data_IF_600168812851
#
_entry.id   IF_600168812851
#
_cell.length_a   1.000
_cell.length_b   1.000
_cell.length_c   1.000
_cell.angle_alpha   90.00
_cell.angle_beta   90.00
_cell.angle_gamma   90.00
#
_symmetry.space_group_name_H-M   'P 1'
#
loop_
_entity.id
_entity.type
_entity.pdbx_description
1 polymer ?
#
# COMPACT_ATOMS: atom_id res chain seq x y z
N UNK A 1 -11.27 -25.70 -11.25
CA UNK A 1 -9.78 -24.68 -11.58
C UNK A 1 -9.70 -23.53 -10.85
N UNK A 2 -11.18 -22.82 -10.84
CA UNK A 2 -11.43 -21.56 -10.06
C UNK A 2 -11.49 -21.58 -8.54
N UNK A 3 -12.06 -22.83 -7.81
CA UNK A 3 -12.62 -23.44 -6.48
C UNK A 3 -11.14 -23.54 -5.56
N UNK A 4 -10.20 -23.85 -6.66
CA UNK A 4 -8.47 -24.42 -5.80
C UNK A 4 -7.98 -22.80 -5.86
N UNK A 5 -7.90 -22.10 -6.21
CA UNK A 5 -7.78 -20.65 -6.07
C UNK A 5 -8.19 -19.92 -5.30
N UNK A 6 -9.46 -20.21 -5.29
CA UNK A 6 -10.08 -19.31 -3.75
C UNK A 6 -10.17 -19.86 -2.42
N UNK A 7 -9.71 -21.48 -2.30
CA UNK A 7 -9.35 -22.26 -1.30
C UNK A 7 -8.13 -21.74 -0.37
N UNK A 8 -7.40 -20.98 -1.03
CA UNK A 8 -5.56 -20.77 -0.87
C UNK A 8 -4.60 -21.88 -0.52
N UNK A 9 -5.52 -23.01 -0.48
CA UNK A 9 -4.69 -24.09 -0.33
C UNK A 9 -3.17 -24.16 -0.72
N UNK A 10 -2.88 -23.51 -2.08
CA UNK A 10 -1.65 -23.24 -3.04
C UNK A 10 -0.64 -22.31 -1.53
N UNK A 11 -1.16 -21.47 -0.74
CA UNK A 11 -0.61 -20.37 0.17
C UNK A 11 -0.22 -21.40 1.26
N UNK A 12 -0.46 -22.25 1.80
CA UNK A 12 0.00 -23.01 3.14
C UNK A 12 1.14 -23.35 3.02
N UNK A 13 1.89 -23.27 1.94
CA UNK A 13 3.20 -23.36 2.44
C UNK A 13 4.02 -22.51 2.76
N UNK A 14 3.58 -21.01 2.49
CA UNK A 14 3.95 -19.71 2.94
C UNK A 14 4.40 -19.62 4.15
N UNK A 15 5.66 -19.31 4.70
CA UNK A 15 5.85 -18.93 6.28
C UNK A 15 5.30 -17.42 6.51
N UNK A 16 4.69 -17.73 7.66
CA UNK A 16 4.21 -16.32 8.21
C UNK A 16 5.28 -14.86 7.50
N UNK A 17 6.29 -14.96 7.99
CA UNK A 17 7.57 -14.39 7.56
C UNK A 17 7.48 -13.83 6.16
N UNK A 18 7.59 -14.51 5.16
CA UNK A 18 6.75 -14.30 3.78
C UNK A 18 5.75 -13.92 3.26
N UNK A 19 4.77 -14.65 4.17
CA UNK A 19 3.63 -13.52 4.20
C UNK A 19 3.43 -11.84 4.06
N UNK A 20 3.89 -11.83 5.45
CA UNK A 20 4.33 -10.22 5.87
C UNK A 20 5.36 -9.38 4.87
N UNK A 21 6.16 -10.10 4.40
CA UNK A 21 7.15 -9.28 3.88
C UNK A 21 6.47 -9.24 2.22
N UNK A 22 5.52 -9.77 1.72
CA UNK A 22 4.72 -9.86 0.22
C UNK A 22 3.88 -8.54 0.80
N UNK A 23 3.15 -8.37 1.95
CA UNK A 23 2.35 -7.64 2.09
C UNK A 23 3.14 -6.29 2.69
N UNK A 24 4.61 -5.94 3.07
CA UNK A 24 5.05 -4.84 3.54
C UNK A 24 5.60 -4.67 1.96
N UNK A 25 6.08 -5.12 1.30
CA UNK A 25 6.29 -4.60 -0.66
C UNK A 25 5.47 -4.26 -1.11
N UNK A 26 4.33 -4.68 -1.14
CA UNK A 26 2.89 -4.00 -1.41
C UNK A 26 2.92 -3.18 -1.20
N UNK A 27 2.76 -2.56 0.43
CA UNK A 27 2.33 -1.33 1.14
C UNK A 27 3.39 -0.11 0.61
N UNK A 28 4.71 -0.43 0.54
CA UNK A 28 5.61 0.10 0.04
C UNK A 28 5.41 0.63 -1.37
N UNK A 29 5.44 -0.24 -2.02
CA UNK A 29 5.19 -0.49 -3.95
C UNK A 29 3.81 0.78 -3.87
N UNK A 30 2.32 0.73 -3.36
CA UNK A 30 1.72 1.66 -3.62
C UNK A 30 2.30 2.97 -2.99
N UNK A 31 2.70 3.40 -2.27
CA UNK A 31 3.35 4.72 -2.07
C UNK A 31 4.37 5.09 -2.64
N UNK A 32 4.98 4.12 -3.65
CA UNK A 32 6.11 4.32 -4.25
C UNK A 32 5.22 4.50 -5.95
N UNK A 33 4.31 4.12 -6.06
CA UNK A 33 3.28 4.20 -6.95
C UNK A 33 2.55 5.60 -7.26
N UNK A 34 1.84 5.63 -5.94
CA UNK A 34 1.12 7.27 -4.99
C UNK A 34 2.36 8.44 -5.63
N UNK A 35 3.47 8.39 -5.43
CA UNK A 35 4.45 9.09 -5.64
C UNK A 35 4.80 9.43 -7.02
N UNK A 36 4.57 8.62 -8.10
CA UNK A 36 4.61 8.67 -9.69
C UNK A 36 3.78 9.67 -10.48
N UNK A 37 2.58 9.97 -9.27
CA UNK A 37 1.58 10.75 -10.01
C UNK A 37 2.39 12.01 -10.47
N UNK A 38 2.34 13.33 -10.99
CA UNK A 38 2.32 14.57 -11.30
C UNK A 38 2.49 15.67 -10.19
N UNK A 39 2.44 16.38 -9.91
CA UNK A 39 1.90 16.93 -8.57
C UNK A 39 0.68 17.83 -9.03
N UNK A 40 0.96 18.57 -10.36
CA UNK A 40 -0.61 19.09 -10.85
C UNK A 40 -2.11 17.99 -10.69
N UNK A 41 -1.62 16.96 -10.88
CA UNK A 41 -2.65 16.13 -11.06
C UNK A 41 -3.05 15.55 -9.29
N UNK A 42 -2.02 15.52 -8.83
CA UNK A 42 -2.37 15.41 -7.11
C UNK A 42 -3.35 16.20 -6.80
N UNK A 43 -3.46 17.38 -6.90
CA UNK A 43 -3.53 19.09 -6.59
C UNK A 43 -4.82 19.13 -7.70
N UNK A 44 -5.61 18.18 -8.75
CA UNK A 44 -6.17 18.84 -9.74
C UNK A 44 -7.23 18.86 -8.53
N UNK A 45 -8.53 19.50 -8.84
CA UNK A 45 -9.68 20.47 -7.79
C UNK A 45 -9.15 21.11 -6.82
N UNK A 46 -7.91 21.28 -5.99
CA UNK A 46 -7.88 22.01 -5.16
C UNK A 46 -8.08 22.94 -5.47
N UNK A 47 -8.34 24.14 -4.11
CA UNK A 47 -8.19 25.36 -4.18
C UNK A 47 -7.48 26.28 -3.98
N UNK A 48 -6.24 25.00 -3.11
CA UNK A 48 -4.66 25.38 -3.24
C UNK A 48 -3.40 24.39 -3.39
N UNK A 49 -2.43 24.74 -3.11
CA UNK A 49 -1.60 23.49 -3.12
C UNK A 49 -0.97 23.06 -1.82
N UNK A 50 -1.42 23.32 -1.12
CA UNK A 50 -1.18 23.38 0.56
C UNK A 50 -0.63 21.94 0.93
N UNK A 51 0.03 21.63 1.68
CA UNK A 51 0.66 20.25 1.80
C UNK A 51 0.00 19.18 2.20
N UNK A 52 -1.14 19.61 3.33
CA UNK A 52 -1.94 18.96 3.57
C UNK A 52 -2.96 18.66 2.86
N UNK A 53 -3.39 19.26 1.68
CA UNK A 53 -4.01 18.37 0.23
C UNK A 53 -3.60 17.56 -0.54
N UNK A 54 -1.60 17.67 -0.31
CA UNK A 54 -0.93 16.91 -1.29
C UNK A 54 -1.47 14.79 -0.89
N UNK A 55 -1.63 14.99 -1.39
CA UNK A 55 -2.79 13.36 -1.46
C UNK A 55 -2.02 12.02 -1.23
N UNK A 56 -0.20 12.47 -1.98
CA UNK A 56 1.00 11.81 -1.86
C UNK A 56 1.55 11.43 -0.03
N UNK A 57 1.28 12.25 0.44
CA UNK A 57 1.60 13.09 1.99
C UNK A 57 0.76 11.71 2.87
N UNK A 58 -0.71 11.84 2.15
CA UNK A 58 -1.36 10.94 3.15
C UNK A 58 -1.46 9.44 3.08
N UNK A 59 -0.76 9.44 1.11
CA UNK A 59 -0.50 7.72 1.30
C UNK A 59 0.44 7.26 1.99
N UNK A 60 1.26 7.81 2.63
CA UNK A 60 2.44 7.96 3.70
C UNK A 60 1.87 7.33 4.63
N UNK A 61 0.67 8.38 5.19
CA UNK A 61 0.32 8.04 6.74
C UNK A 61 -0.55 7.10 6.47
N UNK A 62 -1.48 6.66 5.53
CA UNK A 62 -2.06 5.69 5.41
C UNK A 62 -1.84 4.26 5.70
N UNK A 63 -0.68 4.21 4.53
CA UNK A 63 0.16 2.72 4.78
C UNK A 63 1.49 2.75 5.27
N UNK A 64 1.67 3.71 6.32
CA UNK A 64 2.56 2.98 7.16
C UNK A 64 2.10 2.76 8.53
N UNK A 65 0.33 2.76 8.95
CA UNK A 65 -0.39 2.28 9.70
C UNK A 65 -0.69 0.90 9.58
N UNK A 66 -0.94 -0.01 8.71
CA UNK A 66 -0.61 -1.53 8.41
C UNK A 66 0.92 -1.94 8.25
N UNK A 67 1.65 -0.85 7.63
CA UNK A 67 3.26 -1.17 7.55
C UNK A 67 3.71 -1.21 9.02
N UNK A 68 3.45 -0.66 10.17
CA UNK A 68 3.62 -0.93 11.64
C UNK A 68 3.18 -1.95 12.41
N UNK A 69 1.53 -2.64 12.01
CA UNK A 69 1.05 -3.43 12.37
C UNK A 69 1.61 -4.84 12.13
N UNK A 70 1.74 -4.82 10.54
CA UNK A 70 2.35 -6.16 9.93
C UNK A 70 4.43 -6.24 10.72
N UNK A 71 4.59 -4.70 10.97
CA UNK A 71 6.27 -4.93 11.51
C UNK A 71 5.96 -5.59 13.11
N UNK A 72 5.16 -5.03 13.96
CA UNK A 72 4.84 -5.64 15.10
C UNK A 72 4.26 -6.84 15.44
N UNK A 73 3.63 -7.24 14.81
CA UNK A 73 2.34 -8.80 14.84
C UNK A 73 2.98 -9.57 14.08
#
# INVERSE_FOLDING_TARGET
MIKSILDFQWAHALSLSTAKLLFMLFFLFIIVFAWSFKRDYVYKGAPDQKLWRDLRIWVIVVMSIPMGLYWYF
#
